data_IF_876298985210
#
_entry.id   IF_876298985210
#
_cell.length_a   1.000
_cell.length_b   1.000
_cell.length_c   1.000
_cell.angle_alpha   90.00
_cell.angle_beta   90.00
_cell.angle_gamma   90.00
#
_symmetry.space_group_name_H-M   'P 1'
#
loop_
_entity.id
_entity.type
_entity.pdbx_description
1 polymer ?
#
# COMPACT_ATOMS: atom_id res chain seq x y z
N UNK A 1 -12.27 -22.77 -7.95
CA UNK A 1 -13.08 -21.70 -8.78
C UNK A 1 -12.36 -21.71 -10.26
N UNK A 2 -10.80 -21.53 -10.42
CA UNK A 2 -10.39 -21.56 -11.66
C UNK A 2 -10.48 -23.13 -12.37
N UNK A 3 -10.07 -24.17 -11.32
CA UNK A 3 -10.19 -25.36 -11.75
C UNK A 3 -11.62 -26.01 -12.04
N UNK A 4 -12.29 -25.62 -11.25
CA UNK A 4 -13.80 -25.88 -11.46
C UNK A 4 -14.54 -25.30 -12.85
N UNK A 5 -14.42 -24.37 -13.26
CA UNK A 5 -14.28 -23.43 -14.46
C UNK A 5 -14.98 -22.34 -14.24
N UNK A 6 -15.55 -22.24 -12.63
CA UNK A 6 -16.25 -20.61 -11.78
C UNK A 6 -15.90 -19.49 -12.37
N UNK A 7 -14.59 -19.65 -12.77
CA UNK A 7 -14.01 -18.39 -12.88
C UNK A 7 -12.82 -18.57 -14.17
N UNK A 8 -13.04 -17.39 -15.23
CA UNK A 8 -12.42 -17.58 -16.18
C UNK A 8 -10.58 -17.60 -16.18
N UNK A 9 -10.46 -16.78 -15.29
CA UNK A 9 -8.73 -16.67 -14.82
C UNK A 9 -9.03 -15.61 -13.45
N UNK A 10 -7.71 -15.14 -13.33
CA UNK A 10 -7.69 -14.06 -12.02
C UNK A 10 -6.11 -13.49 -12.60
N UNK A 11 -6.73 -11.67 -12.18
CA UNK A 11 -5.34 -11.20 -11.97
C UNK A 11 -4.78 -10.77 -10.32
N UNK A 12 -3.99 -11.20 -10.81
CA UNK A 12 -3.68 -10.94 -8.32
C UNK A 12 -1.77 -10.01 -8.83
N UNK A 13 -2.33 -8.56 -8.12
CA UNK A 13 -1.07 -7.97 -7.58
C UNK A 13 -0.44 -8.22 -6.19
N UNK A 14 -1.60 -8.96 -5.51
CA UNK A 14 -1.14 -8.99 -3.59
C UNK A 14 -1.41 -10.01 -3.34
N UNK A 15 -0.37 -10.77 -2.12
CA UNK A 15 -0.70 -12.21 -1.69
C UNK A 15 -0.60 -12.25 -0.30
N UNK A 16 -1.33 -13.32 0.17
CA UNK A 16 -1.63 -13.34 1.40
C UNK A 16 -0.38 -13.31 2.33
N UNK A 17 1.01 -13.57 1.87
CA UNK A 17 2.38 -13.39 2.68
C UNK A 17 3.54 -13.07 1.33
N UNK A 18 4.17 -12.29 1.78
CA UNK A 18 5.22 -11.75 0.40
C UNK A 18 6.48 -11.99 0.72
N UNK A 19 7.14 -12.17 0.54
CA UNK A 19 6.76 -13.11 -1.12
C UNK A 19 6.08 -14.01 -0.84
N UNK A 20 5.49 -14.48 -2.27
CA UNK A 20 4.73 -15.62 -1.94
C UNK A 20 5.36 -17.23 -2.42
N UNK A 21 5.29 -18.14 -0.97
CA UNK A 21 5.63 -18.99 -0.94
C UNK A 21 4.81 -20.55 -1.27
N UNK A 22 3.38 -20.21 -2.18
CA UNK A 22 2.86 -21.11 -2.66
C UNK A 22 2.79 -20.57 -3.99
N UNK A 23 3.54 -21.42 -5.02
CA UNK A 23 3.63 -20.98 -6.21
C UNK A 23 2.21 -21.72 -7.53
N UNK A 24 1.24 -22.28 -6.37
CA UNK A 24 0.04 -23.44 -7.23
C UNK A 24 -0.68 -21.83 -8.29
N UNK A 25 -0.85 -21.19 -7.38
CA UNK A 25 -1.89 -20.12 -8.04
C UNK A 25 -1.09 -19.07 -9.01
N UNK A 26 0.34 -18.53 -9.05
CA UNK A 26 0.99 -17.97 -9.42
C UNK A 26 1.37 -18.70 -10.69
N UNK A 27 1.69 -19.90 -10.77
CA UNK A 27 1.67 -20.82 -12.24
C UNK A 27 1.08 -21.25 -12.75
N UNK A 28 -0.57 -21.07 -12.35
CA UNK A 28 -1.78 -21.50 -13.00
C UNK A 28 -1.84 -20.93 -14.10
N UNK A 29 -2.43 -21.52 -15.38
CA UNK A 29 -2.31 -21.02 -16.93
C UNK A 29 -3.22 -19.64 -17.29
N UNK A 30 -4.21 -19.88 -16.20
CA UNK A 30 -5.35 -19.01 -16.30
C UNK A 30 -4.61 -17.36 -15.05
N UNK A 31 -4.03 -17.26 -14.66
CA UNK A 31 -3.85 -16.42 -13.76
C UNK A 31 -2.19 -15.27 -14.32
N UNK A 32 -2.94 -14.22 -14.45
CA UNK A 32 -1.74 -13.07 -14.57
C UNK A 32 -1.53 -12.54 -12.81
N UNK A 33 0.22 -12.60 -12.93
CA UNK A 33 0.12 -11.90 -11.22
C UNK A 33 1.36 -11.10 -11.69
N UNK A 34 1.29 -10.12 -10.67
CA UNK A 34 2.83 -9.15 -10.07
C UNK A 34 2.96 -8.83 -8.98
N UNK A 35 4.36 -8.39 -8.81
CA UNK A 35 5.05 -8.43 -7.30
C UNK A 35 4.62 -6.97 -6.65
N UNK A 36 2.81 -6.88 -6.41
CA UNK A 36 2.88 -5.54 -5.13
C UNK A 36 3.35 -4.55 -6.13
N UNK A 37 2.67 -4.03 -7.69
CA UNK A 37 3.44 -3.31 -8.53
C UNK A 37 2.36 -2.20 -8.44
N UNK A 38 1.15 -2.18 -8.31
CA UNK A 38 -0.17 -1.60 -8.42
C UNK A 38 0.39 0.25 -7.93
N UNK A 39 1.20 0.75 -6.94
CA UNK A 39 1.65 1.79 -6.61
C UNK A 39 2.88 2.32 -7.13
N UNK A 40 3.20 1.13 -7.92
CA UNK A 40 4.95 1.24 -8.64
C UNK A 40 5.47 2.14 -9.75
N UNK A 41 4.33 2.94 -10.10
CA UNK A 41 4.63 4.12 -11.31
C UNK A 41 5.44 5.30 -10.82
N UNK A 42 6.44 6.04 -11.62
CA UNK A 42 7.18 7.10 -11.59
C UNK A 42 6.56 8.03 -10.97
N UNK A 43 4.96 8.61 -11.43
CA UNK A 43 4.00 9.28 -10.64
C UNK A 43 3.63 9.06 -10.06
N UNK A 44 3.46 8.18 -9.14
CA UNK A 44 2.29 7.37 -8.36
C UNK A 44 4.24 7.77 -6.70
N UNK A 45 5.12 7.36 -7.16
CA UNK A 45 6.03 7.36 -6.17
C UNK A 45 6.04 9.13 -5.84
N UNK A 46 6.27 9.95 -7.07
CA UNK A 46 6.72 11.16 -7.09
C UNK A 46 5.80 11.89 -6.18
N UNK A 47 4.23 11.67 -6.23
CA UNK A 47 3.52 12.37 -5.81
C UNK A 47 3.16 12.02 -4.30
N UNK A 48 3.31 10.34 -3.90
CA UNK A 48 3.62 10.13 -2.43
C UNK A 48 4.83 10.87 -1.84
N UNK A 49 6.15 10.79 -2.21
CA UNK A 49 6.94 11.46 -1.94
C UNK A 49 6.60 13.46 -1.70
N UNK A 50 6.32 14.23 -2.62
CA UNK A 50 5.98 15.62 -2.26
C UNK A 50 5.05 15.23 -1.06
N UNK A 51 3.90 14.61 -0.86
CA UNK A 51 2.88 14.38 -0.18
C UNK A 51 3.18 14.26 1.22
N UNK A 52 3.93 13.52 1.61
CA UNK A 52 4.31 12.71 3.06
C UNK A 52 5.11 13.95 3.24
N UNK A 53 6.03 14.68 2.31
CA UNK A 53 7.42 15.90 2.32
C UNK A 53 6.53 16.78 3.35
N UNK A 54 5.52 17.55 2.32
CA UNK A 54 4.56 18.41 3.13
C UNK A 54 3.94 18.34 4.19
N UNK A 55 3.11 17.17 4.55
CA UNK A 55 2.96 16.64 5.64
C UNK A 55 3.34 16.46 7.25
N UNK A 56 5.26 16.09 6.89
CA UNK A 56 5.92 16.08 7.86
C UNK A 56 6.27 17.73 7.89
N UNK A 57 6.68 18.84 7.06
CA UNK A 57 6.48 20.29 7.31
C UNK A 57 5.29 20.71 8.11
N UNK A 58 4.10 20.42 8.04
CA UNK A 58 3.21 20.93 8.15
C UNK A 58 2.93 20.50 9.91
N UNK A 59 3.25 19.17 9.95
CA UNK A 59 3.84 18.58 11.51
C UNK A 59 4.34 19.22 11.98
N UNK A 60 5.60 19.78 11.89
CA UNK A 60 6.87 20.05 12.77
C UNK A 60 6.22 21.82 12.98
N UNK A 61 5.29 22.68 12.11
CA UNK A 61 5.49 23.69 12.26
C UNK A 61 4.03 23.33 13.18
N UNK A 62 3.45 22.53 13.27
CA UNK A 62 2.25 22.51 14.64
C UNK A 62 0.96 22.54 13.88
N UNK A 63 1.21 22.53 12.49
CA UNK A 63 -0.23 22.40 11.48
C UNK A 63 -0.76 20.48 11.47
N UNK A 64 -2.26 20.67 11.21
CA UNK A 64 -2.70 19.57 11.23
C UNK A 64 -2.00 18.44 9.54
N UNK A 65 -1.71 17.32 9.83
CA UNK A 65 -1.36 16.66 8.32
C UNK A 65 -2.68 16.49 7.93
N UNK A 66 -2.56 15.97 7.20
CA UNK A 66 -3.78 15.03 6.14
C UNK A 66 -3.56 13.99 6.72
N UNK A 67 -4.62 12.30 6.22
CA UNK A 67 -4.82 11.13 6.41
C UNK A 67 -4.42 10.73 7.78
N UNK A 68 -4.17 11.48 8.87
CA UNK A 68 -3.77 10.92 10.25
C UNK A 68 -4.66 10.09 10.76
N UNK A 69 -4.06 8.84 10.44
CA UNK A 69 -5.22 7.84 10.76
C UNK A 69 -5.35 7.48 12.28
N UNK A 70 -4.13 7.75 13.22
CA UNK A 70 -4.59 7.04 14.65
C UNK A 70 -4.14 8.88 15.76
N UNK A 71 -5.03 9.26 15.37
CA UNK A 71 -4.73 10.88 15.44
C UNK A 71 -4.60 11.11 17.01
N UNK A 72 -5.79 10.11 17.86
CA UNK A 72 -5.28 10.84 19.45
C UNK A 72 -4.33 9.97 19.80
N UNK A 73 -3.33 9.70 19.33
CA UNK A 73 -2.07 8.58 19.49
C UNK A 73 -0.87 9.43 18.94
N UNK A 74 -1.38 10.30 18.25
CA UNK A 74 -0.14 11.02 17.30
C UNK A 74 -0.62 12.36 18.09
N UNK A 75 -1.37 12.86 18.29
CA UNK A 75 -1.24 14.41 18.88
C UNK A 75 -0.64 14.18 20.54
N UNK A 76 -0.77 13.23 21.64
CA UNK A 76 -0.10 12.91 22.26
C UNK A 76 1.38 12.87 22.50
N UNK A 77 1.99 12.48 21.40
CA UNK A 77 3.80 12.70 21.02
C UNK A 77 3.78 13.66 20.50
N UNK A 78 3.11 14.33 19.93
CA UNK A 78 3.61 15.63 19.05
C UNK A 78 3.58 16.29 20.64
N UNK A 79 2.79 16.72 21.05
CA UNK A 79 2.63 17.82 22.17
C UNK A 79 3.62 17.74 23.04
N UNK A 80 4.29 16.31 23.74
CA UNK A 80 5.48 15.70 24.60
C UNK A 80 6.88 16.15 23.85
N UNK A 81 7.01 16.54 22.62
CA UNK A 81 8.02 16.18 22.07
C UNK A 81 8.94 17.81 21.93
N UNK A 82 7.71 18.84 22.74
CA UNK A 82 7.74 20.24 22.25
C UNK A 82 8.16 20.74 23.85
#
# INVERSE_FOLDING_TARGET
>A
ALESGQCGGAGLDVYMEEPPKNSTLIQHPKVICTHHLGASTHEAKSRVAVEISEEMVALDLGQSAHGIVNSPAFTLTVSSAS
#
